data_IF_556325918253
#
_entry.id   IF_556325918253
#
_cell.length_a   1.000
_cell.length_b   1.000
_cell.length_c   1.000
_cell.angle_alpha   90.00
_cell.angle_beta   90.00
_cell.angle_gamma   90.00
#
_symmetry.space_group_name_H-M   'P 1'
#
loop_
_entity.id
_entity.type
_entity.pdbx_description
1 polymer ?
#
# COMPACT_ATOMS: atom_id res chain seq x y z
N UNK A 1 -17.30 19.53 -22.86
CA UNK A 1 -18.26 18.88 -23.82
C UNK A 1 -17.40 17.09 -23.37
N UNK A 2 -17.83 16.14 -22.71
CA UNK A 2 -16.95 14.92 -22.19
C UNK A 2 -16.90 14.30 -23.35
N UNK A 3 -16.35 14.08 -24.41
CA UNK A 3 -16.34 12.78 -25.46
C UNK A 3 -15.58 11.81 -24.51
N UNK A 4 -16.62 10.63 -23.81
CA UNK A 4 -15.71 9.07 -24.10
C UNK A 4 -14.47 8.65 -24.72
N UNK A 5 -13.37 8.71 -24.51
CA UNK A 5 -13.17 7.94 -25.81
C UNK A 5 -13.36 6.71 -26.08
N UNK A 6 -13.67 6.64 -26.71
CA UNK A 6 -14.51 5.39 -27.09
C UNK A 6 -13.27 3.86 -27.41
N UNK A 7 -12.88 3.40 -26.12
CA UNK A 7 -12.12 2.36 -26.69
C UNK A 7 -11.94 1.41 -27.86
N UNK A 8 -13.42 1.33 -28.42
CA UNK A 8 -13.44 0.65 -29.60
C UNK A 8 -12.77 1.19 -31.02
N UNK A 9 -12.79 2.75 -30.74
CA UNK A 9 -12.74 3.71 -31.87
C UNK A 9 -10.95 3.56 -31.51
N UNK A 10 -10.13 3.71 -30.75
CA UNK A 10 -8.87 3.67 -30.34
C UNK A 10 -8.13 2.16 -30.28
N UNK A 11 -9.14 1.45 -30.44
CA UNK A 11 -8.63 -0.20 -30.68
C UNK A 11 -8.81 -0.35 -31.99
N UNK A 12 -9.34 0.56 -33.07
CA UNK A 12 -9.49 0.49 -34.32
C UNK A 12 -8.41 1.47 -35.00
N UNK A 13 -7.78 2.24 -34.19
CA UNK A 13 -6.62 3.04 -34.49
C UNK A 13 -5.35 2.45 -35.00
N UNK A 14 -4.57 3.11 -35.58
CA UNK A 14 -3.18 2.61 -35.53
C UNK A 14 -2.34 2.54 -34.32
N UNK A 15 -1.54 1.50 -34.33
CA UNK A 15 -0.37 1.68 -32.77
C UNK A 15 0.12 3.24 -32.68
N UNK A 16 0.88 3.88 -33.52
CA UNK A 16 1.36 4.71 -33.79
C UNK A 16 0.93 6.18 -33.22
N UNK A 17 -0.46 5.94 -33.39
CA UNK A 17 -1.56 7.11 -33.34
C UNK A 17 -1.72 7.05 -32.03
N UNK A 18 -1.97 5.79 -31.16
CA UNK A 18 -2.48 5.60 -30.26
C UNK A 18 -0.67 5.74 -29.31
N UNK A 19 0.31 5.11 -29.74
CA UNK A 19 1.47 5.31 -28.63
C UNK A 19 1.47 7.26 -28.73
N UNK A 20 1.49 7.47 -29.90
CA UNK A 20 1.40 9.15 -29.92
C UNK A 20 0.20 10.10 -29.10
N UNK A 21 -0.55 9.39 -28.75
CA UNK A 21 -1.77 9.91 -28.01
C UNK A 21 -0.95 9.35 -26.57
N UNK A 22 -1.00 8.55 -26.24
CA UNK A 22 -0.74 7.70 -24.61
C UNK A 22 0.64 8.35 -24.43
N UNK A 23 1.61 9.17 -25.62
CA UNK A 23 2.51 10.32 -24.86
C UNK A 23 2.17 11.28 -23.92
N UNK A 24 1.33 11.73 -25.30
CA UNK A 24 0.46 13.21 -24.89
C UNK A 24 -0.26 13.63 -23.44
N UNK A 25 -1.18 12.12 -23.55
CA UNK A 25 -1.35 12.16 -22.02
C UNK A 25 -1.11 11.89 -21.11
N UNK A 26 0.49 11.27 -21.25
CA UNK A 26 1.24 11.20 -19.76
C UNK A 26 1.44 9.79 -19.81
N UNK A 27 0.74 8.62 -20.84
CA UNK A 27 0.55 7.38 -20.32
C UNK A 27 1.71 6.46 -20.71
N UNK A 28 1.98 4.84 -20.16
CA UNK A 28 2.86 4.14 -20.75
C UNK A 28 2.59 4.01 -22.46
N UNK A 29 3.19 4.17 -23.41
CA UNK A 29 2.60 3.85 -24.74
C UNK A 29 3.05 2.31 -24.96
N UNK A 30 3.72 1.46 -24.19
CA UNK A 30 3.69 0.07 -23.84
C UNK A 30 3.01 -1.19 -24.03
N UNK A 31 2.68 -1.94 -24.79
CA UNK A 31 1.98 -3.04 -24.71
C UNK A 31 1.25 -2.90 -25.78
N UNK A 32 0.06 -3.61 -26.31
CA UNK A 32 -0.30 -3.93 -27.33
C UNK A 32 -1.84 -2.60 -27.73
N UNK A 33 -1.92 -2.15 -28.97
CA UNK A 33 -2.83 -1.18 -28.93
C UNK A 33 -4.48 -1.26 -27.96
N UNK A 34 -4.90 -2.33 -27.81
CA UNK A 34 -5.93 -2.56 -27.01
C UNK A 34 -5.22 -2.21 -25.29
N UNK A 35 -4.27 -2.31 -24.59
CA UNK A 35 -3.71 -1.44 -23.77
C UNK A 35 -3.66 -0.18 -23.50
N UNK A 36 -3.10 -0.17 -24.64
CA UNK A 36 -3.04 1.47 -24.69
C UNK A 36 -4.08 1.93 -25.18
N UNK A 37 -5.13 1.71 -26.08
CA UNK A 37 -6.26 2.06 -26.09
C UNK A 37 -7.25 2.47 -24.46
N UNK A 38 -7.19 1.16 -23.75
CA UNK A 38 -7.49 1.31 -22.29
C UNK A 38 -7.20 2.44 -21.59
N UNK A 39 -5.81 2.29 -21.54
CA UNK A 39 -5.16 3.48 -20.83
C UNK A 39 -5.29 4.83 -21.05
N UNK A 40 -5.40 5.38 -22.77
CA UNK A 40 -6.13 6.72 -22.92
C UNK A 40 -7.19 6.89 -22.76
N UNK A 41 -8.16 6.08 -22.68
CA UNK A 41 -9.32 6.08 -22.74
C UNK A 41 -9.42 6.43 -21.25
N UNK A 42 -9.22 6.16 -20.01
CA UNK A 42 -9.09 5.89 -18.42
C UNK A 42 -8.39 7.20 -18.47
N UNK A 43 -7.52 7.86 -18.72
CA UNK A 43 -6.67 8.93 -18.51
C UNK A 43 -7.73 10.09 -18.70
N UNK A 44 -8.43 10.28 -19.88
CA UNK A 44 -9.27 11.53 -19.85
C UNK A 44 -10.23 12.05 -18.91
N UNK A 45 -10.12 11.10 -18.33
CA UNK A 45 -11.16 11.42 -16.85
C UNK A 45 -10.79 12.07 -15.65
N UNK A 46 -9.43 12.13 -15.73
CA UNK A 46 -8.99 12.04 -14.05
C UNK A 46 -7.04 12.52 -14.26
N UNK A 47 -6.96 13.51 -13.95
CA UNK A 47 -5.83 13.86 -13.40
C UNK A 47 -6.12 15.66 -12.59
N UNK A 48 -5.71 15.52 -11.54
CA UNK A 48 -4.33 15.41 -10.47
C UNK A 48 -4.08 14.78 -9.45
N UNK A 49 -3.30 14.19 -9.38
CA UNK A 49 -2.39 14.15 -8.48
C UNK A 49 -1.54 12.95 -8.11
N UNK A 50 -0.23 12.79 -7.79
CA UNK A 50 0.78 11.46 -7.32
C UNK A 50 1.58 11.75 -8.47
N UNK A 51 2.44 12.50 -8.68
CA UNK A 51 3.70 11.90 -9.06
C UNK A 51 4.25 11.20 -7.57
N UNK A 52 4.34 9.99 -8.02
CA UNK A 52 5.62 8.97 -7.45
C UNK A 52 5.19 7.56 -6.96
N UNK A 53 5.94 6.78 -8.08
CA UNK A 53 6.14 5.57 -8.10
C UNK A 53 5.25 4.81 -7.87
N UNK A 54 5.30 3.43 -8.90
CA UNK A 54 5.59 2.09 -8.96
C UNK A 54 4.46 1.06 -9.19
N UNK A 55 4.47 0.63 -10.25
CA UNK A 55 4.36 -1.00 -10.66
C UNK A 55 3.92 -1.95 -9.47
N UNK A 56 2.84 -2.52 -9.37
CA UNK A 56 2.57 -3.76 -9.69
C UNK A 56 0.83 -4.25 -9.59
N UNK A 57 1.06 -4.82 -10.94
CA UNK A 57 -0.28 -5.48 -11.23
C UNK A 57 -0.92 -6.72 -10.74
N UNK A 58 -1.55 -7.04 -9.54
CA UNK A 58 -2.70 -7.95 -9.26
C UNK A 58 -3.47 -7.65 -7.84
N UNK A 59 -4.36 -7.34 -7.87
CA UNK A 59 -5.63 -8.63 -8.01
C UNK A 59 -7.09 -8.36 -8.12
N UNK A 60 -7.75 -8.46 -8.55
CA UNK A 60 -9.41 -8.83 -8.82
C UNK A 60 -9.60 -9.20 -7.39
N UNK A 61 -10.14 -8.61 -6.67
CA UNK A 61 -11.74 -8.94 -6.12
C UNK A 61 -12.44 -7.97 -4.93
N UNK A 62 -13.54 -7.91 -5.63
CA UNK A 62 -14.82 -6.88 -4.38
C UNK A 62 -14.43 -6.17 -3.46
N UNK A 63 -14.61 -5.15 -3.39
CA UNK A 63 -15.83 -4.55 -2.44
C UNK A 63 -16.19 -4.88 -1.03
N UNK A 64 -15.87 -4.09 -0.70
CA UNK A 64 -16.22 -3.42 1.08
C UNK A 64 -17.13 -4.40 1.82
N UNK A 65 -16.03 -4.64 3.14
CA UNK A 65 -16.57 -4.15 4.27
C UNK A 65 -15.76 -4.49 5.57
N UNK A 66 -15.40 -3.90 6.43
CA UNK A 66 -15.53 -4.33 7.87
C UNK A 66 -14.54 -5.58 8.19
N UNK A 67 -13.43 -6.08 8.21
CA UNK A 67 -12.81 -6.45 9.35
C UNK A 67 -11.55 -5.66 9.80
N UNK A 68 -11.11 -5.15 10.95
CA UNK A 68 -9.96 -5.06 11.61
C UNK A 68 -9.31 -6.02 12.15
N UNK A 69 -8.34 -6.85 11.16
CA UNK A 69 -7.07 -7.85 11.78
C UNK A 69 -6.02 -7.77 10.70
N UNK A 70 -5.69 -7.25 9.98
CA UNK A 70 -4.43 -7.67 8.93
C UNK A 70 -3.17 -6.42 8.65
N UNK A 71 -2.89 -5.82 9.97
CA UNK A 71 -1.57 -5.78 10.11
C UNK A 71 -0.21 -6.64 10.75
N UNK A 72 -0.58 -8.24 10.69
CA UNK A 72 0.24 -9.10 10.56
C UNK A 72 1.41 -8.74 9.15
N UNK A 73 2.07 -7.63 9.74
CA UNK A 73 3.33 -7.16 9.01
C UNK A 73 4.48 -8.42 10.06
N UNK A 74 4.97 -9.75 9.24
CA UNK A 74 6.37 -10.58 9.71
C UNK A 74 5.47 -11.03 10.63
N UNK A 75 4.87 -12.14 10.39
CA UNK A 75 5.68 -13.56 11.18
C UNK A 75 7.34 -13.97 10.50
N UNK A 76 7.76 -13.22 9.94
CA UNK A 76 9.37 -13.69 9.58
C UNK A 76 9.98 -14.09 11.33
N UNK A 77 9.91 -14.95 11.59
CA UNK A 77 11.43 -15.86 12.01
C UNK A 77 12.67 -14.91 12.92
N UNK A 78 12.04 -14.72 13.92
CA UNK A 78 12.74 -14.56 15.03
C UNK A 78 12.60 -14.94 16.25
N UNK A 79 13.14 -16.10 16.64
CA UNK A 79 13.83 -16.15 17.95
C UNK A 79 14.34 -14.95 18.68
N UNK A 80 13.70 -14.20 19.78
CA UNK A 80 14.28 -13.42 20.42
C UNK A 80 15.98 -13.49 20.34
N UNK A 81 16.75 -12.98 19.85
CA UNK A 81 18.21 -13.02 20.21
C UNK A 81 18.58 -12.77 21.44
N UNK A 82 20.05 -12.83 22.04
CA UNK A 82 20.05 -12.24 22.92
C UNK A 82 19.91 -11.08 23.09
N UNK A 83 18.95 -10.59 24.32
CA UNK A 83 18.87 -9.17 24.75
C UNK A 83 16.77 -8.40 23.80
N UNK A 84 16.43 -9.60 23.06
CA UNK A 84 15.13 -8.99 22.42
C UNK A 84 14.01 -9.95 23.32
N UNK A 85 12.60 -9.03 23.37
CA UNK A 85 11.75 -9.39 24.13
C UNK A 85 10.19 -9.27 23.63
N UNK A 86 9.67 -9.82 23.12
CA UNK A 86 8.31 -9.77 22.80
C UNK A 86 7.30 -8.96 23.83
N UNK A 87 6.96 -7.85 23.18
CA UNK A 87 5.93 -7.59 24.26
C UNK A 87 4.23 -7.31 23.08
N UNK A 88 3.21 -7.35 23.59
CA UNK A 88 1.78 -6.98 23.58
C UNK A 88 1.53 -5.57 24.20
N UNK A 89 1.02 -4.39 23.06
CA UNK A 89 0.52 -3.12 24.16
C UNK A 89 -0.69 -3.26 24.36
N UNK A 90 -0.64 -3.06 25.64
CA UNK A 90 -2.24 -2.67 26.51
C UNK A 90 -3.07 -1.90 26.11
N UNK A 91 -2.45 0.04 26.25
CA UNK A 91 -2.66 0.64 26.17
C UNK A 91 -2.38 1.44 24.98
N UNK A 92 -2.95 2.03 24.02
CA UNK A 92 -2.87 3.13 23.22
C UNK A 92 -1.82 4.14 23.40
N UNK A 93 -0.01 4.18 22.78
CA UNK A 93 0.62 5.09 23.02
C UNK A 93 1.45 5.26 22.01
N UNK A 94 1.97 6.83 21.50
CA UNK A 94 2.75 7.01 20.67
C UNK A 94 4.49 6.67 20.88
N UNK A 95 5.31 5.92 19.99
CA UNK A 95 6.21 5.68 20.22
C UNK A 95 6.94 6.28 19.61
N UNK A 96 7.74 7.45 20.49
CA UNK A 96 8.33 8.31 20.00
C UNK A 96 9.80 8.23 19.37
N UNK A 97 10.21 6.72 19.37
CA UNK A 97 11.65 6.40 18.31
C UNK A 97 11.47 5.75 17.30
N UNK A 98 10.29 5.37 16.96
CA UNK A 98 9.81 5.06 16.00
C UNK A 98 8.52 5.87 15.37
N UNK A 99 8.45 6.98 15.69
CA UNK A 99 7.22 8.05 15.50
C UNK A 99 5.71 7.47 15.09
N UNK A 100 5.64 6.21 15.86
CA UNK A 100 4.58 5.72 15.04
C UNK A 100 3.37 5.21 16.84
N UNK A 101 2.11 5.23 16.08
CA UNK A 101 1.04 5.30 17.31
C UNK A 101 1.16 3.65 17.24
N UNK A 102 1.02 3.13 18.90
CA UNK A 102 0.81 1.51 18.84
C UNK A 102 -0.16 1.34 19.87
N UNK A 103 -1.45 0.76 18.75
CA UNK A 103 -2.42 0.24 19.13
C UNK A 103 -2.57 -0.73 20.40
N UNK A 104 -3.85 -0.53 21.36
CA UNK A 104 -4.30 -1.63 22.30
C UNK A 104 -4.54 -3.26 21.99
N UNK A 105 -3.63 -4.70 22.03
CA UNK A 105 -3.40 -5.90 21.54
C UNK A 105 -2.38 -5.67 20.32
N UNK A 106 -1.54 -5.15 19.92
CA UNK A 106 -0.70 -4.79 18.84
C UNK A 106 0.55 -5.87 19.96
N UNK A 107 1.12 -6.54 18.96
CA UNK A 107 2.06 -7.25 19.21
C UNK A 107 3.44 -7.31 18.57
N UNK A 108 4.62 -6.69 19.62
CA UNK A 108 5.79 -5.86 18.64
C UNK A 108 7.31 -6.99 19.59
N UNK A 109 8.19 -6.58 18.31
CA UNK A 109 9.32 -7.11 19.14
C UNK A 109 10.54 -6.03 19.86
N UNK A 110 10.55 -6.29 20.96
CA UNK A 110 11.43 -4.77 21.38
C UNK A 110 13.01 -5.23 22.11
N UNK A 111 13.95 -4.41 22.61
CA UNK A 111 14.88 -4.96 23.42
C UNK A 111 14.38 -4.84 24.37
N UNK A 112 14.73 -5.88 25.46
CA UNK A 112 14.66 -6.38 27.00
C UNK A 112 14.23 -5.05 27.84
N UNK A 113 15.59 -4.33 28.05
CA UNK A 113 15.64 -3.15 28.44
C UNK A 113 14.54 -2.11 28.45
N UNK A 114 13.71 -2.31 26.75
CA UNK A 114 12.71 -1.27 26.22
C UNK A 114 10.92 -1.89 27.05
N UNK A 115 11.05 -3.14 27.00
CA UNK A 115 9.74 -3.72 27.22
C UNK A 115 9.70 -3.84 28.94
N UNK A 116 10.75 -3.96 29.32
CA UNK A 116 10.67 -3.21 31.28
C UNK A 116 10.67 -1.99 31.44
N UNK A 117 10.80 -0.81 30.84
CA UNK A 117 10.23 0.36 30.60
C UNK A 117 8.72 0.79 29.95
N UNK A 118 8.59 0.12 28.59
CA UNK A 118 7.24 0.42 28.66
C UNK A 118 6.16 -0.96 29.35
N UNK A 119 6.31 -1.83 30.13
CA UNK A 119 5.72 -2.40 30.73
C UNK A 119 5.62 -1.96 32.04
N UNK A 120 6.75 -1.10 32.67
CA UNK A 120 6.60 -0.47 33.93
C UNK A 120 5.49 0.88 33.34
N UNK A 121 5.27 1.10 32.63
CA UNK A 121 4.51 2.37 32.60
C UNK A 121 2.75 1.58 32.06
N UNK A 122 2.85 0.03 32.52
CA UNK A 122 1.34 -0.27 31.85
C UNK A 122 1.05 -0.01 30.57
N UNK A 123 2.00 0.18 29.49
CA UNK A 123 1.87 0.34 28.33
C UNK A 123 1.74 -1.18 27.64
N UNK A 124 2.65 -2.12 28.14
CA UNK A 124 2.80 -3.37 27.10
C UNK A 124 3.00 -4.40 28.53
N UNK A 125 2.83 -5.55 28.09
CA UNK A 125 2.54 -6.63 28.55
C UNK A 125 4.02 -8.04 27.80
N UNK A 126 5.00 -7.95 28.80
CA UNK A 126 5.91 -8.96 28.04
C UNK A 126 5.18 -9.97 28.02
N UNK A 127 5.11 -11.17 27.04
CA UNK A 127 4.22 -12.08 25.90
C UNK A 127 5.58 -13.05 25.37
N UNK A 128 6.69 -13.78 26.47
CA UNK A 128 7.31 -14.80 25.92
C UNK A 128 7.51 -15.37 24.79
#
# INVERSE_FOLDING_TARGET
>A
MKGNLDTKQLESMKKADLQALARELGVSDEGTIKEIAARCAAVEVDVPDESELTEEDKELAREAEAEQAKQEKRQQENKPGEGKARVKVLERYLDKRLNQIKEPGEVFITDKERAEVLAGKELVKIVE
#
